data_IF_031612131749
#
_entry.id   IF_031612131749
#
_cell.length_a   1.000
_cell.length_b   1.000
_cell.length_c   1.000
_cell.angle_alpha   90.00
_cell.angle_beta   90.00
_cell.angle_gamma   90.00
#
_symmetry.space_group_name_H-M   'P 1'
#
loop_
_entity.id
_entity.type
_entity.pdbx_description
1 polymer ?
#
# COMPACT_ATOMS: atom_id res chain seq x y z
N UNK A 1 0.57 -42.83 -1.78
CA UNK A 1 1.56 -42.67 -0.30
C UNK A 1 1.94 -40.67 -1.15
N UNK A 2 1.52 -39.65 -1.14
CA UNK A 2 2.08 -38.34 -1.78
C UNK A 2 2.55 -38.06 -0.80
N UNK A 3 3.86 -37.30 -0.75
CA UNK A 3 4.84 -36.50 0.09
C UNK A 3 4.17 -35.36 0.40
N UNK A 4 4.21 -34.66 1.20
CA UNK A 4 3.71 -33.44 1.88
C UNK A 4 4.93 -32.03 1.23
N UNK A 5 4.05 -31.19 0.35
CA UNK A 5 5.05 -30.27 -0.03
C UNK A 5 5.56 -29.69 1.30
N UNK A 6 6.65 -28.98 1.57
CA UNK A 6 7.48 -28.24 2.35
C UNK A 6 7.09 -26.85 1.94
N UNK A 7 6.06 -26.20 2.24
CA UNK A 7 5.94 -24.60 2.46
C UNK A 7 7.87 -24.31 2.86
N UNK A 8 8.60 -24.09 2.09
CA UNK A 8 9.84 -23.17 2.43
C UNK A 8 9.22 -22.06 2.77
N UNK A 9 9.62 -21.42 4.20
CA UNK A 9 9.37 -19.91 4.82
C UNK A 9 10.51 -19.60 4.51
N UNK A 10 10.97 -18.85 3.56
CA UNK A 10 11.97 -18.41 3.12
C UNK A 10 11.61 -16.71 4.14
N UNK A 11 12.68 -17.00 5.31
CA UNK A 11 12.70 -15.90 6.07
C UNK A 11 14.15 -15.43 6.17
N UNK A 12 13.47 -14.40 4.71
CA UNK A 12 14.49 -13.78 4.54
C UNK A 12 15.29 -12.28 5.28
N UNK A 13 16.06 -12.66 6.05
CA UNK A 13 16.63 -11.73 7.36
C UNK A 13 17.19 -11.03 6.36
N UNK A 14 16.88 -9.35 6.69
CA UNK A 14 17.39 -8.18 5.90
C UNK A 14 17.76 -6.79 6.90
N UNK A 15 19.15 -7.09 7.44
CA UNK A 15 19.40 -6.11 8.27
C UNK A 15 19.59 -5.12 7.09
N UNK A 16 18.90 -4.01 7.01
CA UNK A 16 19.39 -2.64 6.21
C UNK A 16 18.53 -2.14 6.96
N UNK A 17 19.70 -1.30 8.17
CA UNK A 17 18.90 -0.19 9.23
C UNK A 17 18.26 1.10 8.61
N UNK A 18 17.12 1.08 8.12
CA UNK A 18 16.02 1.70 8.56
C UNK A 18 16.54 2.10 9.70
N UNK A 19 16.47 3.86 9.77
CA UNK A 19 16.70 4.44 10.77
C UNK A 19 14.62 4.13 11.65
N UNK A 20 14.48 2.89 12.29
CA UNK A 20 13.35 2.52 12.70
C UNK A 20 13.53 3.68 14.07
N UNK A 21 12.40 3.32 14.96
CA UNK A 21 12.29 4.43 15.79
C UNK A 21 13.15 3.52 17.22
N UNK A 22 13.94 3.83 18.21
CA UNK A 22 14.63 2.70 19.35
C UNK A 22 13.25 2.11 19.96
N UNK A 23 13.18 0.87 19.65
CA UNK A 23 12.28 -0.47 20.51
C UNK A 23 11.27 -0.69 19.59
N UNK A 24 11.65 -0.24 18.28
CA UNK A 24 10.52 -0.85 17.01
C UNK A 24 10.86 -2.24 16.55
N UNK A 25 12.22 -2.26 16.95
CA UNK A 25 13.37 -3.64 15.72
C UNK A 25 12.54 -4.55 17.61
N UNK A 26 12.47 -4.02 18.52
CA UNK A 26 12.29 -5.19 20.05
C UNK A 26 10.77 -5.47 19.88
N UNK A 27 9.97 -4.26 19.07
CA UNK A 27 7.95 -4.69 18.98
C UNK A 27 8.03 -5.73 17.75
N UNK A 28 8.92 -5.43 16.84
CA UNK A 28 8.60 -6.25 15.76
C UNK A 28 9.41 -7.63 15.85
N UNK A 29 10.37 -7.88 16.71
CA UNK A 29 10.79 -9.21 17.42
C UNK A 29 10.07 -9.77 18.00
N UNK A 30 9.01 -9.47 18.61
CA UNK A 30 8.04 -9.57 19.73
C UNK A 30 7.11 -10.30 18.58
N UNK A 31 6.65 -9.44 17.57
CA UNK A 31 5.32 -10.15 16.93
C UNK A 31 5.46 -11.35 15.96
N UNK A 32 6.92 -11.40 15.71
CA UNK A 32 7.61 -12.46 14.88
C UNK A 32 7.37 -13.75 15.77
N UNK A 33 7.40 -14.04 17.08
CA UNK A 33 7.85 -15.02 17.92
C UNK A 33 5.89 -15.38 18.12
N UNK A 34 5.46 -14.25 17.95
CA UNK A 34 3.59 -14.40 17.93
C UNK A 34 3.28 -15.46 17.30
N UNK A 35 2.23 -16.68 17.38
CA UNK A 35 1.22 -17.10 16.50
C UNK A 35 0.24 -16.90 16.41
N UNK A 36 -0.20 -16.73 15.36
CA UNK A 36 -1.62 -16.18 14.69
C UNK A 36 -2.49 -16.35 13.70
N UNK A 37 -3.95 -16.20 14.00
CA UNK A 37 -4.68 -16.53 12.75
C UNK A 37 -3.94 -16.23 11.13
N UNK A 38 -3.88 -16.70 10.43
CA UNK A 38 -3.83 -16.06 9.22
C UNK A 38 -4.54 -14.91 8.42
N UNK A 39 -4.03 -13.82 7.86
CA UNK A 39 -4.50 -12.85 7.34
C UNK A 39 -5.55 -12.99 6.15
N UNK A 40 -6.58 -14.13 6.29
CA UNK A 40 -7.52 -14.73 5.30
C UNK A 40 -8.93 -14.62 5.68
N UNK A 41 -9.58 -13.33 6.76
CA UNK A 41 -10.71 -12.87 6.63
C UNK A 41 -11.01 -12.03 5.36
N UNK A 42 -12.21 -12.35 4.92
CA UNK A 42 -12.94 -11.43 3.56
C UNK A 42 -13.53 -10.12 4.24
N UNK A 43 -13.45 -9.13 3.49
CA UNK A 43 -14.07 -7.73 3.71
C UNK A 43 -15.30 -7.68 3.70
N UNK A 44 -16.39 -6.44 3.31
CA UNK A 44 -17.54 -5.96 2.74
C UNK A 44 -18.05 -7.08 1.76
N UNK A 45 -18.37 -6.62 0.50
CA UNK A 45 -18.57 -7.56 -0.52
C UNK A 45 -18.20 -8.93 -0.87
N UNK A 46 -16.81 -8.84 -0.21
CA UNK A 46 -16.46 -10.48 -0.70
C UNK A 46 -16.50 -11.08 0.33
N UNK A 47 -17.44 -10.86 1.50
CA UNK A 47 -17.63 -11.76 2.59
C UNK A 47 -19.00 -11.86 2.55
N UNK A 48 -19.56 -11.59 1.60
CA UNK A 48 -21.13 -11.58 1.75
C UNK A 48 -21.83 -12.17 0.35
N UNK A 49 -20.94 -11.73 -0.83
CA UNK A 49 -21.32 -12.06 -2.16
C UNK A 49 -21.27 -13.90 -1.91
N UNK A 50 -22.42 -14.14 -2.94
CA UNK A 50 -21.64 -15.74 -3.76
C UNK A 50 -20.73 -15.19 -4.89
N UNK A 51 -19.79 -16.62 -4.97
CA UNK A 51 -18.95 -16.26 -6.06
C UNK A 51 -19.58 -15.84 -7.47
N UNK A 52 -21.20 -16.48 -7.73
CA UNK A 52 -21.75 -16.27 -8.67
C UNK A 52 -22.13 -14.29 -9.34
N UNK A 53 -22.30 -13.98 -7.99
CA UNK A 53 -22.53 -12.60 -7.46
C UNK A 53 -21.49 -11.73 -8.12
N UNK A 54 -20.10 -12.18 -7.82
CA UNK A 54 -18.90 -11.55 -7.66
C UNK A 54 -18.41 -11.24 -9.62
N UNK A 55 -17.63 -10.12 -9.90
CA UNK A 55 -17.18 -9.80 -11.38
C UNK A 55 -15.83 -10.57 -10.96
N UNK A 56 -15.32 -10.89 -12.48
CA UNK A 56 -14.39 -11.50 -12.69
C UNK A 56 -13.12 -10.57 -11.41
N UNK A 57 -12.69 -9.90 -11.47
CA UNK A 57 -12.40 -9.14 -10.78
C UNK A 57 -11.95 -9.12 -8.70
N UNK A 58 -13.40 -9.45 -8.80
CA UNK A 58 -13.83 -9.85 -7.25
C UNK A 58 -13.80 -10.64 -6.54
N UNK A 59 -13.60 -11.88 -7.79
CA UNK A 59 -13.29 -13.39 -7.76
C UNK A 59 -12.02 -13.25 -7.35
N UNK A 60 -10.95 -12.81 -8.11
CA UNK A 60 -9.46 -12.81 -8.13
C UNK A 60 -9.20 -12.34 -6.79
N UNK A 61 -10.02 -11.01 -6.30
CA UNK A 61 -9.04 -10.30 -5.01
C UNK A 61 -9.78 -11.61 -3.99
N UNK A 62 -10.84 -12.50 -4.14
CA UNK A 62 -11.44 -13.12 -3.46
C UNK A 62 -10.14 -14.32 -2.71
N UNK A 63 -10.07 -14.85 -3.92
CA UNK A 63 -9.42 -15.96 -3.67
C UNK A 63 -7.56 -15.62 -3.88
N UNK A 64 -6.98 -14.34 -4.04
CA UNK A 64 -5.78 -13.64 -3.38
C UNK A 64 -6.19 -13.91 -1.77
N UNK A 65 -7.18 -12.86 -1.13
CA UNK A 65 -7.56 -12.47 0.16
C UNK A 65 -7.40 -14.23 1.02
N UNK A 66 -7.53 -14.94 0.29
CA UNK A 66 -8.29 -16.87 1.31
C UNK A 66 -7.20 -17.65 0.70
N UNK A 67 -5.86 -17.39 0.54
CA UNK A 67 -4.77 -17.90 -0.04
C UNK A 67 -4.87 -18.71 -1.17
N UNK A 68 -5.74 -18.87 -2.24
CA UNK A 68 -6.12 -19.45 -3.28
C UNK A 68 -5.68 -18.89 -4.64
N UNK A 69 -5.58 -17.65 -4.68
CA UNK A 69 -4.90 -16.78 -5.74
C UNK A 69 -3.34 -16.33 -5.48
N UNK A 70 -2.79 -15.98 -6.55
CA UNK A 70 -1.10 -15.42 -6.61
C UNK A 70 -1.82 -13.47 -6.40
N UNK A 71 -1.57 -13.12 -5.60
CA UNK A 71 -1.42 -11.61 -5.06
C UNK A 71 -0.23 -10.89 -6.21
N UNK A 72 0.75 -11.47 -6.55
CA UNK A 72 2.11 -11.13 -7.22
C UNK A 72 1.83 -11.23 -9.01
N UNK A 73 2.36 -10.71 -9.66
CA UNK A 73 2.43 -10.87 -11.07
C UNK A 73 3.94 -11.11 -11.71
N UNK A 74 4.86 -12.27 -11.21
CA UNK A 74 6.14 -12.12 -11.72
C UNK A 74 6.29 -12.12 -13.39
N UNK A 75 4.94 -12.41 -14.32
CA UNK A 75 5.40 -11.79 -15.69
C UNK A 75 5.88 -10.51 -15.90
N UNK A 76 6.95 -10.31 -16.68
CA UNK A 76 7.36 -8.87 -17.37
C UNK A 76 6.69 -9.03 -18.74
N UNK A 77 4.92 -9.08 -19.26
CA UNK A 77 4.43 -8.92 -20.36
C UNK A 77 3.69 -7.03 -19.93
N UNK A 78 5.07 -6.42 -20.67
CA UNK A 78 4.48 -4.74 -20.77
C UNK A 78 4.47 -5.25 -22.79
N UNK A 79 3.51 -5.48 -22.66
CA UNK A 79 2.83 -4.96 -24.41
C UNK A 79 2.70 -3.39 -24.74
N UNK A 80 2.91 -3.28 -25.73
CA UNK A 80 2.45 -1.87 -26.34
C UNK A 80 1.49 -1.59 -25.88
N UNK A 81 0.59 -0.61 -25.32
CA UNK A 81 -1.02 -0.04 -24.95
C UNK A 81 -0.62 0.67 -26.84
N UNK A 82 -2.18 0.79 -26.93
CA UNK A 82 -2.55 1.77 -27.97
C UNK A 82 -2.41 3.16 -27.09
N UNK A 83 -2.65 4.55 -28.29
CA UNK A 83 -2.40 5.68 -28.06
C UNK A 83 -3.08 6.18 -26.82
N UNK A 84 -3.03 6.77 -25.55
CA UNK A 84 -3.68 7.39 -24.39
C UNK A 84 -4.80 7.88 -25.23
N UNK A 85 -5.55 8.65 -26.24
CA UNK A 85 -6.32 9.27 -26.68
C UNK A 85 -7.30 8.37 -27.87
N UNK A 86 -6.63 7.45 -28.34
CA UNK A 86 -7.36 6.44 -29.09
C UNK A 86 -8.63 5.52 -28.54
N UNK A 87 -9.70 5.14 -29.51
CA UNK A 87 -10.91 4.70 -28.63
C UNK A 87 -10.57 3.45 -28.60
N UNK A 88 -9.61 2.59 -28.65
CA UNK A 88 -9.12 1.43 -28.33
C UNK A 88 -8.37 1.40 -26.73
N UNK A 89 -7.77 2.37 -26.70
CA UNK A 89 -7.19 2.86 -25.04
C UNK A 89 -8.93 3.18 -24.18
N UNK A 90 -9.50 4.10 -24.63
CA UNK A 90 -10.85 4.70 -23.76
C UNK A 90 -11.60 2.99 -23.83
N UNK A 91 -11.58 1.75 -24.69
CA UNK A 91 -12.54 0.53 -24.13
C UNK A 91 -11.61 -0.26 -23.55
N UNK A 92 -10.02 0.15 -23.27
CA UNK A 92 -9.97 -0.77 -22.08
C UNK A 92 -9.60 -0.01 -20.85
N UNK A 93 -10.56 -0.03 -19.81
CA UNK A 93 -10.35 0.57 -18.48
C UNK A 93 -8.91 0.25 -17.97
N UNK A 94 -7.45 -0.35 -18.22
CA UNK A 94 -6.67 -0.75 -17.95
C UNK A 94 -5.79 0.12 -18.33
N UNK A 95 -5.97 1.06 -19.63
CA UNK A 95 -5.07 1.22 -20.56
C UNK A 95 -4.33 2.24 -20.29
N UNK A 96 -5.27 3.65 -19.91
CA UNK A 96 -4.63 4.96 -18.93
C UNK A 96 -3.63 4.76 -17.66
N UNK A 97 -3.88 3.31 -17.16
CA UNK A 97 -2.68 3.18 -16.15
C UNK A 97 -1.92 3.28 -16.41
N UNK A 98 -1.32 2.10 -17.91
CA UNK A 98 -0.12 1.96 -18.23
C UNK A 98 0.68 3.54 -18.56
N UNK A 99 0.49 4.34 -18.91
CA UNK A 99 1.13 5.73 -19.16
C UNK A 99 1.16 6.14 -17.30
N UNK A 100 -0.06 6.59 -16.80
CA UNK A 100 0.09 6.57 -15.10
C UNK A 100 1.49 6.17 -14.53
N UNK A 101 1.22 4.75 -14.78
CA UNK A 101 2.41 3.96 -14.26
C UNK A 101 3.78 4.27 -14.78
N UNK A 102 3.78 4.43 -16.10
CA UNK A 102 4.99 4.84 -16.50
C UNK A 102 5.62 6.39 -15.82
N UNK A 103 4.77 7.27 -16.24
CA UNK A 103 4.73 8.74 -15.50
C UNK A 103 5.56 8.63 -14.10
N UNK A 104 4.83 7.66 -13.20
CA UNK A 104 5.05 7.63 -11.95
C UNK A 104 5.96 7.32 -11.30
N UNK A 105 6.72 6.17 -12.25
CA UNK A 105 7.97 5.45 -12.34
C UNK A 105 9.39 6.19 -12.77
N UNK A 106 8.99 6.89 -14.27
CA UNK A 106 9.99 8.27 -14.29
C UNK A 106 9.67 9.16 -13.08
N UNK A 107 9.12 9.84 -12.92
CA UNK A 107 9.07 10.46 -11.18
C UNK A 107 9.73 9.56 -10.04
N UNK A 108 9.74 8.38 -9.89
CA UNK A 108 10.15 7.47 -9.13
C UNK A 108 11.32 7.06 -8.60
N UNK A 109 12.49 6.98 -9.93
CA UNK A 109 13.36 6.57 -9.89
C UNK A 109 14.42 7.47 -10.01
N UNK A 110 16.05 7.56 -9.87
CA UNK A 110 16.41 8.70 -9.84
C UNK A 110 17.81 8.26 -11.12
N UNK A 111 18.77 9.27 -11.19
CA UNK A 111 19.42 8.88 -12.48
C UNK A 111 20.45 7.13 -12.27
N UNK A 112 20.64 7.27 -10.93
CA UNK A 112 21.30 5.67 -10.41
C UNK A 112 20.34 4.63 -10.29
N UNK A 113 19.48 4.81 -10.94
CA UNK A 113 18.17 3.16 -11.30
C UNK A 113 17.87 3.01 -9.90
N UNK A 114 17.78 4.04 -8.77
CA UNK A 114 17.47 3.70 -7.72
C UNK A 114 16.34 4.36 -7.09
N UNK A 115 15.21 3.98 -6.59
CA UNK A 115 14.04 4.70 -6.05
C UNK A 115 14.09 5.59 -5.38
N UNK A 116 13.66 6.94 -5.83
CA UNK A 116 13.78 8.08 -4.67
C UNK A 116 13.01 7.83 -3.50
N UNK A 117 12.79 9.48 -3.74
CA UNK A 117 11.87 10.13 -2.16
C UNK A 117 10.49 9.99 -2.67
N UNK A 118 10.40 10.10 -3.60
CA UNK A 118 8.65 10.32 -4.24
C UNK A 118 7.83 8.70 -4.18
N UNK A 119 9.20 7.85 -4.04
CA UNK A 119 8.82 6.09 -4.56
C UNK A 119 8.24 5.80 -3.28
N UNK A 120 8.92 6.16 -1.93
CA UNK A 120 8.94 5.70 -0.80
C UNK A 120 7.81 6.52 -0.36
N UNK A 121 7.51 8.01 -0.25
CA UNK A 121 6.30 8.88 -0.01
C UNK A 121 5.17 8.26 -0.22
N UNK A 122 5.15 7.81 -1.27
CA UNK A 122 4.08 7.37 -2.34
C UNK A 122 3.67 5.39 -1.42
N UNK A 123 4.51 5.14 -1.20
CA UNK A 123 3.67 3.77 -0.89
C UNK A 123 3.50 4.12 0.89
N UNK A 124 4.29 5.02 1.64
CA UNK A 124 3.41 5.65 2.71
C UNK A 124 1.97 6.36 2.83
N UNK A 125 2.19 6.95 1.96
CA UNK A 125 0.55 7.61 1.52
C UNK A 125 -0.14 6.32 1.46
N UNK A 126 -0.23 5.46 0.41
CA UNK A 126 -1.15 3.93 0.23
C UNK A 126 -1.34 3.54 1.39
N UNK A 127 -0.43 3.30 2.31
CA UNK A 127 -0.84 2.69 3.76
C UNK A 127 -1.47 3.91 4.50
N UNK A 128 -1.26 5.03 4.28
CA UNK A 128 -1.70 5.78 5.46
C UNK A 128 -3.60 6.42 4.99
N UNK A 129 -3.40 6.13 3.54
CA UNK A 129 -4.98 5.76 3.65
C UNK A 129 -5.94 4.85 3.68
N UNK A 130 -5.02 3.38 3.10
CA UNK A 130 -5.93 2.33 3.55
C UNK A 130 -6.35 1.68 5.21
N UNK A 131 -4.60 2.14 6.04
CA UNK A 131 -4.33 2.01 7.29
C UNK A 131 -6.06 2.43 7.95
N UNK A 132 -6.47 3.40 7.40
CA UNK A 132 -7.81 4.13 8.55
C UNK A 132 -9.31 3.61 8.72
N UNK A 133 -9.24 2.34 7.68
CA UNK A 133 -10.28 1.40 7.93
C UNK A 133 -10.04 0.36 9.06
N UNK A 134 -11.26 -0.24 9.69
CA UNK A 134 -11.32 -1.46 10.48
C UNK A 134 -12.44 -1.90 10.57
N UNK A 135 -12.73 -3.67 11.04
CA UNK A 135 -13.99 -4.03 11.55
C UNK A 135 -15.16 -3.44 12.06
N UNK A 136 -15.34 -2.12 12.81
CA UNK A 136 -15.38 -0.82 13.72
C UNK A 136 -15.81 0.40 12.85
N UNK A 137 -15.24 0.48 11.16
CA UNK A 137 -15.50 1.56 10.75
C UNK A 137 -16.56 1.56 9.85
N UNK A 138 -17.15 0.25 9.61
CA UNK A 138 -17.97 0.11 8.47
C UNK A 138 -17.35 0.34 7.21
N UNK A 139 -18.33 1.48 6.43
CA UNK A 139 -17.92 1.99 5.29
C UNK A 139 -16.87 3.11 5.31
N UNK A 140 -16.53 3.69 6.18
CA UNK A 140 -15.96 4.54 6.17
C UNK A 140 -14.37 4.62 6.53
N UNK A 141 -13.29 5.17 5.58
CA UNK A 141 -12.02 5.14 5.54
C UNK A 141 -11.51 3.41 4.96
N UNK A 142 -10.31 3.68 4.87
CA UNK A 142 -9.53 2.44 3.78
C UNK A 142 -8.86 3.10 2.56
N UNK A 143 -8.84 2.19 1.72
CA UNK A 143 -8.17 2.81 0.21
C UNK A 143 -9.09 3.64 -0.07
N UNK A 144 -9.40 5.09 -0.14
CA UNK A 144 -11.22 5.56 -0.39
C UNK A 144 -10.53 7.07 -1.24
N UNK A 145 -9.28 7.30 -0.96
CA UNK A 145 -9.22 8.39 -1.10
C UNK A 145 -9.11 9.61 -0.57
N UNK A 146 -9.47 9.13 0.98
CA UNK A 146 -9.93 10.83 1.87
C UNK A 146 -8.95 11.18 2.24
N UNK A 147 -7.65 10.61 2.49
CA UNK A 147 -6.68 11.37 2.63
C UNK A 147 -6.03 12.58 1.96
N UNK A 148 -6.33 12.90 0.76
CA UNK A 148 -6.37 13.78 -0.12
C UNK A 148 -7.61 14.43 0.00
N UNK A 149 -8.36 13.63 -0.73
CA UNK A 149 -10.38 14.66 -0.67
C UNK A 149 -10.41 15.56 0.05
N UNK A 150 -10.48 14.90 1.42
CA UNK A 150 -10.68 15.52 3.06
C UNK A 150 -9.40 16.34 3.31
N UNK A 151 -8.22 16.64 2.28
CA UNK A 151 -7.40 17.63 3.19
C UNK A 151 -6.09 17.29 4.27
N UNK A 152 -6.77 15.62 4.57
CA UNK A 152 -5.68 14.82 5.66
C UNK A 152 -4.40 15.23 5.84
N UNK A 153 -4.16 15.58 4.30
CA UNK A 153 -2.35 15.64 4.48
C UNK A 153 -2.14 16.58 5.48
N UNK A 154 -3.09 17.86 4.84
CA UNK A 154 -2.34 19.06 5.51
C UNK A 154 -3.17 19.90 7.29
N UNK A 155 -4.06 18.90 7.58
CA UNK A 155 -4.85 18.84 8.43
C UNK A 155 -4.67 18.51 9.88
N UNK A 156 -4.47 16.56 9.46
CA UNK A 156 -4.14 15.66 10.40
C UNK A 156 -2.64 15.56 11.02
N UNK A 157 -2.35 15.27 12.17
CA UNK A 157 -0.73 15.17 12.93
C UNK A 157 -0.15 13.89 11.99
N UNK A 158 -1.25 12.96 12.33
CA UNK A 158 -0.51 11.54 11.84
C UNK A 158 -0.46 11.40 10.55
N UNK A 159 -0.67 12.67 9.54
CA UNK A 159 -0.37 12.38 8.18
C UNK A 159 1.02 13.51 7.54
N UNK A 160 1.86 13.65 9.07
CA UNK A 160 3.06 14.45 8.89
C UNK A 160 3.90 13.81 8.21
N UNK A 161 4.41 14.50 7.16
CA UNK A 161 5.20 14.66 5.94
C UNK A 161 4.92 14.01 5.17
N UNK A 162 3.58 13.82 4.82
CA UNK A 162 2.79 13.69 3.42
C UNK A 162 2.36 14.71 2.35
N UNK A 163 2.74 16.34 2.85
CA UNK A 163 1.94 16.76 1.97
C UNK A 163 2.49 16.59 0.95
N UNK A 164 3.89 16.90 0.21
CA UNK A 164 4.66 17.03 -1.36
C UNK A 164 4.16 15.99 -1.67
N UNK A 165 4.11 14.70 -1.33
CA UNK A 165 3.99 13.22 -2.03
C UNK A 165 2.12 13.75 -2.42
N UNK A 166 1.55 14.07 -1.24
CA UNK A 166 -0.38 14.76 -1.81
C UNK A 166 -0.34 16.09 -2.76
N UNK A 167 0.60 16.63 -2.72
CA UNK A 167 0.68 17.67 -3.81
C UNK A 167 0.99 16.97 -5.19
N UNK A 168 1.82 15.85 -5.33
CA UNK A 168 2.06 15.60 -6.28
C UNK A 168 1.05 14.53 -6.75
N UNK A 169 0.34 13.81 -6.05
CA UNK A 169 -0.94 13.13 -6.54
C UNK A 169 -1.67 13.71 -6.87
N UNK A 170 -1.86 15.11 -6.31
CA UNK A 170 -3.10 15.79 -7.15
C UNK A 170 -2.47 16.77 -8.49
N UNK A 171 -1.72 16.65 -8.45
CA UNK A 171 -0.78 17.39 -9.97
C UNK A 171 -1.35 15.55 -10.99
N UNK A 172 -0.95 14.87 -10.54
CA UNK A 172 -1.39 13.15 -11.73
C UNK A 172 -2.62 13.45 -11.59
N UNK A 173 -3.60 13.82 -10.40
CA UNK A 173 -4.78 13.44 -10.64
C UNK A 173 -5.22 14.77 -12.08
N UNK A 174 -4.76 15.99 -11.51
CA UNK A 174 -5.36 16.62 -12.67
C UNK A 174 -4.67 16.75 -14.26
N UNK A 175 -3.89 15.85 -14.29
CA UNK A 175 -3.30 15.40 -15.37
C UNK A 175 -4.15 14.59 -16.12
N UNK A 176 -5.03 13.76 -15.37
CA UNK A 176 -5.42 12.22 -15.78
C UNK A 176 -6.77 12.14 -15.57
N UNK A 177 -7.34 12.75 -14.63
CA UNK A 177 -8.96 13.31 -14.13
C UNK A 177 -9.81 13.23 -15.43
N UNK A 178 -9.44 13.59 -16.75
CA UNK A 178 -10.37 13.24 -17.89
C UNK A 178 -10.10 12.29 -18.68
N UNK A 179 -9.58 11.03 -17.83
CA UNK A 179 -9.49 9.63 -18.14
C UNK A 179 -10.72 8.69 -17.39
N UNK A 180 -11.37 8.97 -16.11
CA UNK A 180 -12.01 8.89 -15.47
C UNK A 180 -11.54 8.07 -14.81
N UNK A 181 -10.00 8.29 -13.91
CA UNK A 181 -9.83 8.04 -13.01
C UNK A 181 -10.23 8.40 -11.72
N UNK A 182 -9.92 7.73 -10.64
CA UNK A 182 -10.49 8.48 -9.20
C UNK A 182 -9.04 8.04 -8.39
N UNK A 183 -9.19 9.11 -7.04
CA UNK A 183 -7.76 9.41 -6.04
C UNK A 183 -7.66 7.89 -5.88
N UNK A 184 -8.46 7.44 -5.13
CA UNK A 184 -8.04 6.57 -4.33
C UNK A 184 -7.12 5.48 -5.88
N UNK A 185 -7.82 5.15 -6.62
CA UNK A 185 -7.02 4.38 -7.47
C UNK A 185 -5.71 4.94 -7.43
N UNK A 186 -5.65 6.07 -8.31
CA UNK A 186 -4.00 6.56 -8.15
C UNK A 186 -3.45 6.48 -6.73
N UNK A 187 -3.62 6.82 -5.76
CA UNK A 187 -3.01 6.88 -4.79
C UNK A 187 -2.22 5.15 -4.59
N UNK A 188 -3.17 4.24 -4.94
CA UNK A 188 -3.08 2.42 -4.39
C UNK A 188 -2.27 2.17 -5.90
N UNK A 189 -1.92 2.78 -6.48
CA UNK A 189 -1.66 2.83 -8.00
C UNK A 189 0.25 3.37 -7.65
N UNK A 190 -0.10 4.79 -7.48
CA UNK A 190 1.46 5.27 -6.95
C UNK A 190 2.21 4.68 -6.10
N UNK A 191 1.38 3.96 -4.57
CA UNK A 191 1.90 2.74 -3.90
C UNK A 191 2.91 1.58 -4.81
N UNK A 192 1.84 0.70 -5.02
CA UNK A 192 2.42 -0.22 -6.26
C UNK A 192 3.85 -0.31 -7.15
N UNK A 193 3.34 1.41 -7.85
CA UNK A 193 4.55 1.71 -8.48
C UNK A 193 6.42 2.12 -7.84
N UNK A 194 5.48 2.49 -6.83
CA UNK A 194 6.67 2.87 -5.67
C UNK A 194 7.31 1.59 -5.44
N UNK A 195 6.74 0.87 -4.65
CA UNK A 195 7.23 -0.92 -4.15
C UNK A 195 7.84 -1.49 -5.30
N UNK A 196 8.03 -1.65 -6.59
CA UNK A 196 8.28 -1.89 -7.54
C UNK A 196 9.62 -1.23 -8.33
N UNK A 197 9.58 0.43 -7.90
CA UNK A 197 10.55 1.36 -8.29
C UNK A 197 11.83 0.75 -7.15
N UNK A 198 11.40 0.45 -5.92
CA UNK A 198 12.62 0.40 -5.02
C UNK A 198 13.29 -1.18 -5.81
N UNK A 199 14.54 -1.52 -4.87
CA UNK A 199 14.98 -2.33 -4.89
C UNK A 199 14.25 -3.10 -3.85
N UNK A 200 14.28 -5.00 -4.48
CA UNK A 200 13.78 -6.13 -4.35
C UNK A 200 12.15 -5.89 -3.79
N UNK A 201 11.36 -4.81 -3.97
CA UNK A 201 10.02 -4.27 -4.47
C UNK A 201 9.30 -5.47 -4.87
N UNK A 202 8.26 -6.50 -4.09
CA UNK A 202 7.58 -7.40 -4.29
C UNK A 202 6.96 -7.02 -5.86
N UNK A 203 6.29 -7.53 -7.09
CA UNK A 203 5.61 -7.09 -8.24
C UNK A 203 4.17 -7.66 -7.81
N UNK A 204 3.23 -6.42 -6.88
CA UNK A 204 2.04 -6.91 -6.70
C UNK A 204 0.91 -6.36 -7.97
N UNK A 205 -0.21 -6.94 -7.64
CA UNK A 205 -1.33 -6.93 -8.52
C UNK A 205 -1.71 -5.90 -8.32
N UNK A 206 -2.37 -4.10 -9.06
CA UNK A 206 -2.89 -3.55 -8.76
C UNK A 206 -5.06 -4.00 -9.42
N UNK A 207 -5.21 -3.46 -8.54
CA UNK A 207 -6.75 -3.41 -8.83
C UNK A 207 -7.30 -1.90 -8.79
N UNK A 208 -8.26 -1.64 -9.99
CA UNK A 208 -8.68 -0.36 -10.43
C UNK A 208 -10.43 -0.66 -10.24
N UNK A 209 -11.10 0.57 -9.88
CA UNK A 209 -12.34 0.54 -9.87
C UNK A 209 -13.23 1.04 -8.36
N UNK A 210 -11.76 1.46 -7.42
CA UNK A 210 -12.03 1.86 -6.55
C UNK A 210 -13.33 3.28 -6.69
N UNK A 211 -14.17 3.83 -5.15
CA UNK A 211 -15.12 5.14 -5.29
C UNK A 211 -14.27 5.85 -4.57
N UNK A 212 -13.85 7.08 -4.79
CA UNK A 212 -13.89 8.07 -4.22
C UNK A 212 -14.61 8.73 -2.94
N UNK A 213 -13.99 8.80 -2.14
CA UNK A 213 -14.79 9.61 -0.80
C UNK A 213 -14.00 10.90 -0.05
N UNK A 214 -15.06 12.03 -0.26
CA UNK A 214 -14.12 13.31 0.55
C UNK A 214 -14.78 13.20 1.99
N UNK A 215 -14.89 12.01 2.76
CA UNK A 215 -15.20 11.87 4.18
C UNK A 215 -14.43 12.01 4.62
N UNK A 216 -13.81 12.42 5.71
CA UNK A 216 -12.54 12.15 6.49
C UNK A 216 -12.75 11.00 6.97
N UNK A 217 -11.30 10.70 7.14
CA UNK A 217 -11.48 8.92 7.92
C UNK A 217 -11.73 8.79 9.13
N UNK A 218 -11.95 7.97 9.91
CA UNK A 218 -12.09 7.91 11.41
C UNK A 218 -10.62 8.31 11.78
N UNK A 219 -9.83 8.40 13.07
CA UNK A 219 -8.90 9.08 13.34
C UNK A 219 -8.57 7.82 14.31
N UNK A 220 -6.96 7.87 14.69
CA UNK A 220 -6.62 6.92 15.27
C UNK A 220 -6.37 5.22 14.84
N UNK A 221 -6.26 5.32 13.70
CA UNK A 221 -6.30 4.30 13.16
C UNK A 221 -4.74 3.54 12.72
N UNK A 222 -4.54 4.35 12.46
CA UNK A 222 -2.80 4.42 12.21
C UNK A 222 -1.95 3.73 13.37
N UNK A 223 -0.93 3.72 12.97
CA UNK A 223 -0.04 2.87 14.31
C UNK A 223 1.03 3.78 14.79
N UNK A 224 1.37 4.08 15.79
CA UNK A 224 2.18 4.53 16.31
C UNK A 224 3.70 4.21 16.57
N UNK A 225 4.42 4.45 15.93
CA UNK A 225 5.89 4.27 16.42
C UNK A 225 6.01 3.89 17.71
N UNK A 226 5.45 4.40 18.43
CA UNK A 226 5.40 4.29 19.96
C UNK A 226 4.71 3.05 20.36
N UNK A 227 4.38 2.25 19.40
CA UNK A 227 3.19 1.35 20.06
C UNK A 227 3.78 0.27 20.53
N UNK A 228 3.13 -0.83 21.45
CA UNK A 228 3.82 -2.01 21.85
C UNK A 228 2.96 -2.78 21.02
N UNK A 229 4.11 -4.24 21.14
CA UNK A 229 3.83 -5.65 20.28
C UNK A 229 2.16 -5.45 20.00
N UNK A 230 1.48 -5.57 21.37
CA UNK A 230 0.15 -6.12 22.11
C UNK A 230 -0.75 -5.10 21.02
N UNK A 231 -0.12 -3.66 21.07
CA UNK A 231 -1.15 -2.95 20.40
C UNK A 231 -1.32 -2.42 18.67
N UNK A 232 0.02 -3.32 18.78
CA UNK A 232 0.02 -3.07 16.79
C UNK A 232 -0.71 -4.50 16.24
N UNK A 233 -0.70 -5.59 16.93
CA UNK A 233 -0.95 -6.60 16.89
C UNK A 233 -2.74 -6.61 16.64
N UNK A 234 -3.01 -6.15 18.19
CA UNK A 234 -4.50 -6.12 18.19
C UNK A 234 -4.87 -5.11 17.31
N UNK A 235 -4.51 -3.95 16.68
CA UNK A 235 -4.69 -2.81 15.65
C UNK A 235 -4.97 -3.49 14.41
N UNK A 236 -4.06 -4.01 13.93
CA UNK A 236 -3.75 -5.02 13.10
C UNK A 236 -4.99 -6.05 12.46
N UNK A 237 -5.35 -7.30 13.89
CA UNK A 237 -6.36 -8.25 13.79
C UNK A 237 -7.55 -7.57 13.50
N UNK A 238 -7.55 -6.04 13.91
CA UNK A 238 -8.40 -5.55 13.58
C UNK A 238 -9.07 -5.05 11.92
N UNK A 239 -7.55 -5.37 11.21
CA UNK A 239 -7.76 -4.83 10.07
C UNK A 239 -7.89 -6.04 9.07
N UNK A 240 -7.96 -7.66 9.64
CA UNK A 240 -7.90 -8.52 8.99
C UNK A 240 -6.52 -8.97 8.97
N UNK A 241 -5.57 -8.91 9.51
CA UNK A 241 -4.23 -8.89 9.19
C UNK A 241 -3.67 -9.34 10.78
N UNK A 242 -3.51 -10.59 10.67
CA UNK A 242 -2.65 -11.58 11.45
C UNK A 242 -0.83 -10.56 11.80
N UNK A 243 -0.24 -11.70 12.82
CA UNK A 243 0.93 -10.77 12.99
C UNK A 243 2.04 -11.60 11.98
N UNK A 244 2.07 -12.36 11.16
CA UNK A 244 2.94 -12.76 9.75
C UNK A 244 2.54 -12.29 9.19
N UNK A 245 1.09 -11.35 8.75
CA UNK A 245 0.99 -10.12 7.86
C UNK A 245 1.38 -8.93 8.23
N UNK A 246 1.58 -8.60 9.50
CA UNK A 246 1.89 -7.34 10.04
C UNK A 246 3.65 -7.45 9.98
N UNK A 247 4.13 -8.58 10.12
CA UNK A 247 5.57 -8.99 9.88
C UNK A 247 5.97 -7.98 8.70
N UNK A 248 5.39 -8.87 7.36
CA UNK A 248 5.21 -9.08 6.50
C UNK A 248 5.11 -7.18 5.95
N UNK A 249 4.07 -6.28 6.35
CA UNK A 249 4.24 -4.73 6.14
C UNK A 249 4.98 -4.66 6.55
N UNK A 250 5.33 -4.58 8.06
CA UNK A 250 6.79 -3.79 8.78
C UNK A 250 7.64 -4.30 7.79
N UNK A 251 7.93 -4.90 7.14
CA UNK A 251 9.21 -5.22 6.07
C UNK A 251 8.88 -4.20 4.90
N UNK A 252 8.27 -3.98 4.87
CA UNK A 252 7.73 -2.43 3.61
C UNK A 252 9.06 -1.17 4.36
N UNK A 253 8.95 -1.40 5.63
CA UNK A 253 9.36 0.24 6.19
C UNK A 253 10.86 0.17 5.90
N UNK A 254 11.95 -1.48 5.37
CA UNK A 254 13.04 -1.80 4.90
C UNK A 254 13.28 -0.59 3.62
N UNK A 255 12.63 -0.58 3.23
CA UNK A 255 12.39 0.83 2.02
C UNK A 255 12.16 2.38 2.06
N UNK A 256 11.84 2.46 3.30
CA UNK A 256 11.51 3.61 4.04
C UNK A 256 12.58 4.31 4.72
N UNK A 257 12.84 5.85 4.64
CA UNK A 257 14.03 6.90 5.42
C UNK A 257 12.96 7.68 6.44
N UNK A 258 12.88 7.33 7.28
CA UNK A 258 12.49 8.98 8.65
C UNK A 258 13.07 10.01 8.42
N UNK A 259 12.22 10.74 8.01
CA UNK A 259 12.92 12.49 7.82
C UNK A 259 13.26 13.21 8.65
N UNK A 260 12.79 12.97 10.03
CA UNK A 260 12.79 14.22 11.08
C UNK A 260 12.84 13.20 12.78
N UNK A 261 14.52 13.31 13.15
CA UNK A 261 14.71 14.09 14.52
C UNK A 261 15.69 13.83 14.60
N UNK A 262 16.37 15.32 13.98
CA UNK A 262 17.47 15.47 14.46
C UNK A 262 17.53 16.95 15.27
N UNK A 263 16.88 17.72 15.84
CA UNK A 263 16.49 18.89 16.79
C UNK A 263 17.70 18.12 18.05
N UNK A 264 18.91 17.87 17.79
CA UNK A 264 19.80 17.72 18.62
C UNK A 264 21.21 17.41 18.62
N UNK A 265 21.92 17.95 17.13
CA UNK A 265 23.15 18.36 17.41
C UNK A 265 23.51 19.62 16.19
N UNK A 266 23.60 20.41 16.66
CA UNK A 266 24.40 21.62 16.51
C UNK A 266 25.75 21.59 15.77
N UNK A 267 26.03 21.83 14.78
CA UNK A 267 27.83 21.72 13.85
C UNK A 267 28.19 21.97 15.20
N UNK A 268 29.72 21.63 15.27
CA UNK A 268 31.19 21.46 15.88
C UNK A 268 32.23 21.61 14.70
N UNK A 269 33.30 22.13 14.25
CA UNK A 269 34.11 22.16 13.60
C UNK A 269 33.98 22.00 11.55
#
# INVERSE_FOLDING_TARGET
>A
MRRPALLKAVAVAMAAAAAAYPGMDQALAEVEKRQGPASTSLIGDLAELHDRDLSPTGKAIKDILVGRGDGQKLSRRVGSVPPKTSAACARDKCCIWKYIADDMRAAMVGSAGRCNNVARAAVRLGFHDAGTWSKDTGRAGGADGSILLARECEERRENKGLTEVCARMRAWFDEYKGFGISVADLIQMGATVGTVSCPLGPRVRSFVGRRDSSEPSPRGLLPSPLASADTLVSMFANKTIGPAGLVALVGAHTTSQQRRRATGRRGGS
#
